data_IF_561008342491
#
_entry.id   IF_561008342491
#
_cell.length_a   1.000
_cell.length_b   1.000
_cell.length_c   1.000
_cell.angle_alpha   90.00
_cell.angle_beta   90.00
_cell.angle_gamma   90.00
#
_symmetry.space_group_name_H-M   'P 1'
#
loop_
_entity.id
_entity.type
_entity.pdbx_description
1 polymer ?
#
# COMPACT_ATOMS: atom_id res chain seq x y z
N UNK A 1 -20.16 21.79 7.98
CA UNK A 1 -20.50 21.15 6.72
C UNK A 1 -20.70 19.80 6.11
N UNK A 2 -22.11 20.04 5.63
CA UNK A 2 -22.90 19.28 5.09
C UNK A 2 -22.07 17.70 4.55
N UNK A 3 -22.38 16.39 5.30
CA UNK A 3 -22.14 14.93 4.88
C UNK A 3 -22.09 15.13 3.24
N UNK A 4 -23.20 15.97 2.26
CA UNK A 4 -23.03 16.02 0.90
C UNK A 4 -21.75 16.49 0.25
N UNK A 5 -21.35 17.17 0.81
CA UNK A 5 -20.15 17.93 0.37
C UNK A 5 -19.39 17.00 0.46
N UNK A 6 -18.91 16.69 1.57
CA UNK A 6 -17.38 15.68 2.03
C UNK A 6 -17.19 14.42 1.11
N UNK A 7 -18.48 14.08 0.24
CA UNK A 7 -18.62 12.89 -0.23
C UNK A 7 -18.19 13.65 -1.73
N UNK A 8 -18.88 14.49 -2.23
CA UNK A 8 -18.29 15.27 -3.21
C UNK A 8 -16.76 15.69 -3.60
N UNK A 9 -16.39 16.18 -2.47
CA UNK A 9 -14.87 16.56 -2.70
C UNK A 9 -14.17 15.16 -2.81
N UNK A 10 -14.33 14.15 -2.22
CA UNK A 10 -13.70 12.36 -1.92
C UNK A 10 -13.66 12.13 -3.30
N UNK A 11 -14.93 12.18 -4.56
CA UNK A 11 -15.20 11.92 -5.79
C UNK A 11 -14.28 12.71 -6.88
N UNK A 12 -14.19 13.79 -6.43
CA UNK A 12 -13.78 14.67 -7.47
C UNK A 12 -12.10 14.40 -7.12
N UNK A 13 -11.44 14.41 -5.97
CA UNK A 13 -9.96 13.76 -5.89
C UNK A 13 -9.77 12.86 -6.27
N UNK A 14 -10.37 11.63 -6.07
CA UNK A 14 -10.36 10.23 -6.57
C UNK A 14 -10.17 10.02 -7.75
N UNK A 15 -10.97 10.91 -8.60
CA UNK A 15 -11.08 11.42 -10.14
C UNK A 15 -9.75 11.85 -10.78
N UNK A 16 -9.76 12.99 -10.01
CA UNK A 16 -8.51 13.60 -10.14
C UNK A 16 -7.22 12.80 -10.25
N UNK A 17 -6.57 12.00 -9.08
CA UNK A 17 -5.90 10.75 -9.13
C UNK A 17 -5.97 10.17 -9.85
N UNK A 18 -6.93 9.62 -10.29
CA UNK A 18 -7.41 8.63 -11.89
C UNK A 18 -6.46 9.06 -12.63
N UNK A 19 -6.41 10.12 -13.44
CA UNK A 19 -5.59 11.10 -14.28
C UNK A 19 -3.88 9.95 -14.16
N UNK A 20 -3.42 9.69 -15.06
CA UNK A 20 -2.19 9.48 -15.02
C UNK A 20 -0.81 10.73 -14.64
N UNK A 21 -0.79 11.10 -14.88
CA UNK A 21 -0.62 12.72 -15.49
C UNK A 21 -0.35 13.24 -13.80
N UNK A 22 -1.68 13.41 -13.61
CA UNK A 22 -1.51 13.97 -12.03
C UNK A 22 -0.95 12.85 -10.93
N UNK A 23 -1.14 11.60 -11.10
CA UNK A 23 -0.66 10.91 -10.22
C UNK A 23 0.94 10.90 -10.52
N UNK A 24 1.70 10.93 -11.59
CA UNK A 24 2.88 10.38 -11.64
C UNK A 24 3.41 11.74 -11.25
N UNK A 25 2.65 13.04 -11.46
CA UNK A 25 3.52 14.51 -11.00
C UNK A 25 3.29 14.41 -9.17
N UNK A 26 2.23 14.05 -8.62
CA UNK A 26 2.50 13.81 -7.20
C UNK A 26 3.56 13.06 -6.77
N UNK A 27 3.74 12.18 -7.24
CA UNK A 27 4.59 10.96 -7.10
C UNK A 27 6.49 11.64 -7.27
N UNK A 28 6.12 11.83 -8.44
CA UNK A 28 7.58 13.11 -8.86
C UNK A 28 8.20 13.86 -7.79
N UNK A 29 6.88 14.45 -7.59
CA UNK A 29 7.45 16.24 -6.53
C UNK A 29 7.72 15.45 -5.10
N UNK A 30 7.01 14.25 -4.76
CA UNK A 30 6.99 13.94 -3.69
C UNK A 30 8.16 13.35 -2.69
N UNK A 31 8.46 12.59 -3.65
CA UNK A 31 9.28 10.88 -3.36
C UNK A 31 10.65 11.39 -4.17
N UNK A 32 10.64 12.04 -5.48
CA UNK A 32 11.57 12.43 -6.10
C UNK A 32 11.97 13.85 -6.22
N UNK A 33 11.56 14.60 -5.53
CA UNK A 33 12.01 16.43 -5.69
C UNK A 33 12.16 16.98 -7.10
N UNK A 34 10.72 16.55 -7.34
CA UNK A 34 10.44 16.67 -8.71
C UNK A 34 10.91 16.15 -10.17
N UNK A 35 12.10 15.38 -9.87
CA UNK A 35 12.52 14.74 -11.02
C UNK A 35 11.30 13.63 -11.54
N UNK A 36 11.42 13.85 -12.71
CA UNK A 36 10.85 12.58 -13.38
C UNK A 36 10.75 11.23 -13.69
N UNK A 37 11.26 10.47 -12.58
CA UNK A 37 10.78 9.18 -12.58
C UNK A 37 10.15 8.63 -13.15
N UNK A 38 8.76 8.94 -12.90
CA UNK A 38 7.18 8.12 -12.50
C UNK A 38 7.04 8.81 -13.68
N UNK A 39 6.38 7.49 -15.07
CA UNK A 39 6.18 8.43 -16.27
C UNK A 39 4.74 8.10 -16.76
N UNK A 40 3.63 8.85 -17.20
CA UNK A 40 2.03 8.51 -17.17
C UNK A 40 2.00 7.07 -18.30
N UNK A 41 2.91 7.30 -19.11
CA UNK A 41 2.69 6.35 -20.14
C UNK A 41 2.98 5.45 -19.51
N UNK A 42 4.01 4.73 -18.77
CA UNK A 42 4.40 3.76 -17.92
C UNK A 42 3.23 3.30 -16.54
N UNK A 43 1.98 4.10 -16.27
CA UNK A 43 1.36 3.94 -15.51
C UNK A 43 0.08 2.62 -16.17
N UNK A 44 -0.21 1.79 -15.46
CA UNK A 44 -1.62 0.65 -15.31
C UNK A 44 -2.34 0.82 -14.16
N UNK A 45 -3.44 1.26 -14.41
CA UNK A 45 -4.26 0.53 -13.32
C UNK A 45 -4.15 -0.53 -12.24
N UNK A 46 -4.62 -0.41 -10.93
CA UNK A 46 -4.59 -1.42 -9.93
C UNK A 46 -5.64 -2.30 -9.82
N UNK A 47 -6.32 -3.38 -9.10
CA UNK A 47 -6.81 -3.38 -8.66
C UNK A 47 -7.07 -2.90 -7.12
N UNK A 48 -7.80 -2.02 -6.57
CA UNK A 48 -7.69 -1.05 -5.34
C UNK A 48 -8.92 -2.32 -4.43
N UNK A 49 -9.49 -3.69 -4.79
CA UNK A 49 -9.83 -4.25 -3.70
C UNK A 49 -8.64 -5.39 -2.84
N UNK A 50 -8.39 -5.58 -1.80
CA UNK A 50 -7.40 -5.51 -0.87
C UNK A 50 -8.11 -6.67 -0.38
N UNK A 51 -9.04 -7.43 -0.49
CA UNK A 51 -10.24 -8.25 0.06
C UNK A 51 -9.22 -9.45 0.57
N UNK A 52 -8.68 -10.12 1.40
CA UNK A 52 -8.42 -11.43 1.34
C UNK A 52 -8.58 -12.23 2.70
N UNK A 53 -8.68 -13.37 2.39
CA UNK A 53 -9.17 -14.63 3.20
C UNK A 53 -7.71 -15.30 4.06
N UNK A 54 -7.71 -14.33 5.19
CA UNK A 54 -6.71 -14.96 5.91
C UNK A 54 -7.11 -16.34 6.89
N UNK A 55 -5.93 -17.51 6.67
CA UNK A 55 -6.49 -18.69 7.18
C UNK A 55 -5.84 -18.66 8.23
N UNK A 56 -6.19 -18.59 9.67
CA UNK A 56 -5.25 -18.57 11.00
C UNK A 56 -5.47 -19.54 11.91
N UNK A 57 -4.95 -20.62 12.13
CA UNK A 57 -5.22 -21.80 13.34
C UNK A 57 -6.53 -22.13 12.60
N UNK A 58 -6.97 -22.03 11.64
CA UNK A 58 -8.45 -23.01 10.95
C UNK A 58 -9.52 -22.06 10.76
N UNK A 59 -9.31 -20.93 11.72
CA UNK A 59 -10.40 -20.02 11.39
C UNK A 59 -9.97 -19.33 9.83
N UNK A 60 -10.98 -19.14 9.15
CA UNK A 60 -10.94 -18.21 8.11
C UNK A 60 -11.71 -16.75 8.32
N UNK A 61 -10.71 -15.76 8.15
CA UNK A 61 -11.23 -14.05 8.28
C UNK A 61 -10.72 -13.65 6.78
N UNK A 62 -12.47 -12.92 6.91
CA UNK A 62 -12.58 -12.16 5.46
C UNK A 62 -12.28 -10.72 5.74
N UNK A 63 -11.01 -10.38 5.41
CA UNK A 63 -10.24 -8.65 5.54
C UNK A 63 -11.02 -7.73 4.05
N UNK A 64 -11.81 -6.92 4.13
CA UNK A 64 -12.24 -6.40 3.00
C UNK A 64 -11.29 -4.77 3.22
N UNK A 65 -11.09 -4.59 2.19
CA UNK A 65 -10.00 -3.21 2.45
C UNK A 65 -10.15 -2.63 0.93
N UNK A 66 -10.30 -1.41 0.64
CA UNK A 66 -10.14 -0.77 -0.43
C UNK A 66 -9.53 0.55 -0.32
N UNK A 67 -8.72 0.53 -1.49
CA UNK A 67 -7.53 2.14 -1.39
C UNK A 67 -8.70 2.80 -2.50
N UNK A 68 -8.48 4.06 -2.60
CA UNK A 68 -8.56 4.97 -3.20
C UNK A 68 -8.70 4.97 -4.52
N UNK A 69 -6.78 4.82 -4.51
CA UNK A 69 -6.53 4.60 -6.33
C UNK A 69 -5.00 3.89 -6.27
N UNK A 70 -5.15 2.74 -6.76
CA UNK A 70 -3.88 2.00 -6.73
C UNK A 70 -3.45 2.24 -8.81
N UNK A 71 -1.82 2.32 -8.70
CA UNK A 71 -1.52 1.94 -10.06
C UNK A 71 -0.31 1.11 -10.21
N UNK A 72 0.42 0.46 -10.93
CA UNK A 72 1.78 -0.37 -11.38
C UNK A 72 2.09 0.19 -12.22
N UNK A 73 3.35 0.27 -12.06
CA UNK A 73 4.68 0.60 -13.41
C UNK A 73 5.67 -0.45 -13.40
N UNK A 74 5.71 -0.17 -14.81
CA UNK A 74 7.24 -1.25 -15.21
C UNK A 74 8.68 -0.50 -14.55
N UNK A 75 9.33 -0.76 -13.60
CA UNK A 75 10.51 -0.32 -13.69
C UNK A 75 11.93 -1.23 -14.12
N UNK A 76 11.98 -1.09 -15.70
CA UNK A 76 12.81 -2.38 -16.14
C UNK A 76 11.99 -3.38 -16.57
N UNK A 77 11.98 -4.55 -15.40
CA UNK A 77 11.41 -5.64 -15.44
C UNK A 77 11.15 -5.72 -14.11
N UNK A 78 11.26 -4.61 -13.40
CA UNK A 78 10.38 -4.80 -11.82
C UNK A 78 9.39 -4.00 -12.18
N UNK A 79 8.31 -4.01 -10.97
CA UNK A 79 7.09 -3.36 -11.10
C UNK A 79 6.56 -2.87 -9.46
N UNK A 80 6.32 -1.25 -9.37
CA UNK A 80 6.38 -1.02 -7.95
C UNK A 80 4.40 -0.50 -8.01
N UNK A 81 3.76 -0.70 -6.96
CA UNK A 81 2.65 -0.37 -6.40
C UNK A 81 2.75 0.90 -6.25
N UNK A 82 2.02 1.84 -6.45
CA UNK A 82 1.81 3.23 -6.20
C UNK A 82 0.20 3.37 -5.42
N UNK A 83 -0.06 3.60 -4.35
CA UNK A 83 -1.45 3.89 -3.53
C UNK A 83 -1.56 5.45 -3.13
N UNK A 84 -2.60 5.88 -3.15
CA UNK A 84 -3.16 7.32 -2.69
C UNK A 84 -4.25 7.15 -1.54
N UNK A 85 -4.19 7.43 -0.54
CA UNK A 85 -5.49 7.56 0.58
C UNK A 85 -5.77 9.14 0.80
N UNK A 86 -6.52 9.39 0.13
CA UNK A 86 -7.52 10.61 0.58
C UNK A 86 -7.64 10.76 1.80
N UNK A 87 -7.29 11.88 2.99
CA UNK A 87 -8.10 11.75 4.11
C UNK A 87 -8.11 13.53 4.36
N UNK A 88 -10.09 13.44 4.37
CA UNK A 88 -9.78 14.89 4.84
C UNK A 88 -10.68 15.17 6.71
N UNK A 89 -10.39 14.13 7.60
CA UNK A 89 -9.89 13.97 8.69
C UNK A 89 -8.98 13.37 9.08
N UNK A 90 -8.34 13.73 10.22
CA UNK A 90 -7.10 13.10 10.98
C UNK A 90 -7.99 11.78 11.63
N UNK A 91 -7.71 10.65 11.22
CA UNK A 91 -7.68 9.21 11.62
C UNK A 91 -6.25 9.10 12.33
N UNK A 92 -6.47 8.92 13.66
CA UNK A 92 -5.03 8.84 14.58
C UNK A 92 -4.44 7.29 14.44
N UNK A 93 -5.05 6.23 13.75
CA UNK A 93 -4.48 5.10 13.90
C UNK A 93 -4.38 5.22 12.20
N UNK A 94 -3.89 5.90 11.19
CA UNK A 94 -3.01 5.69 9.91
C UNK A 94 -2.32 5.26 9.54
N UNK A 95 -1.23 5.00 10.30
CA UNK A 95 0.18 4.02 10.15
C UNK A 95 -0.13 2.32 10.19
N UNK A 96 -0.91 2.21 11.69
CA UNK A 96 -1.61 0.81 11.12
C UNK A 96 -2.24 0.46 10.14
N UNK A 97 -3.32 1.36 9.91
CA UNK A 97 -4.46 1.50 8.66
C UNK A 97 -3.31 0.73 6.80
N UNK A 98 -2.52 2.04 6.82
CA UNK A 98 -1.71 1.57 5.77
C UNK A 98 -0.72 0.63 6.29
N UNK A 99 -0.25 0.10 7.03
CA UNK A 99 0.77 -0.95 7.53
C UNK A 99 -0.44 -2.29 6.78
N UNK A 100 -1.02 -2.65 7.68
CA UNK A 100 -2.59 -3.55 7.26
C UNK A 100 -2.47 -3.42 5.17
N UNK A 101 -2.83 -2.48 5.11
CA UNK A 101 -2.95 -1.99 3.47
C UNK A 101 -2.01 -2.79 2.46
N UNK A 102 -0.61 -2.23 3.04
CA UNK A 102 0.55 -2.64 2.74
C UNK A 102 0.90 -4.16 2.22
N UNK A 103 0.84 -5.03 3.76
CA UNK A 103 0.65 -6.07 3.90
C UNK A 103 -0.33 -7.24 3.14
N UNK A 104 -1.69 -6.46 3.40
CA UNK A 104 -2.08 -7.44 2.19
C UNK A 104 -1.92 -7.34 0.63
N UNK A 105 -1.32 -5.99 0.34
CA UNK A 105 -0.69 -5.78 -0.64
C UNK A 105 0.21 -7.29 -1.04
N UNK A 106 1.10 -6.93 -0.30
CA UNK A 106 2.40 -8.48 -0.44
C UNK A 106 1.56 -9.83 0.02
N UNK A 107 0.69 -9.54 0.24
CA UNK A 107 -0.13 -11.32 0.60
C UNK A 107 -0.99 -11.24 -0.94
N UNK A 108 -1.72 -10.75 -1.28
CA UNK A 108 -1.88 -10.89 -2.43
C UNK A 108 -1.07 -11.13 -3.48
N UNK A 109 0.17 -10.94 -3.71
CA UNK A 109 1.48 -10.68 -4.77
C UNK A 109 1.68 -12.18 -4.67
N UNK A 110 1.85 -12.52 -2.81
CA UNK A 110 3.19 -13.22 -2.44
C UNK A 110 2.04 -14.92 -3.02
N UNK A 111 0.25 -15.06 -2.92
CA UNK A 111 -0.93 -15.77 -3.46
C UNK A 111 -0.66 -15.92 -4.59
N UNK A 112 -0.45 -15.03 -5.55
CA UNK A 112 -0.52 -14.96 -6.93
C UNK A 112 0.65 -15.74 -7.44
N UNK A 113 2.41 -15.98 -6.77
CA UNK A 113 3.32 -16.11 -7.33
C UNK A 113 3.36 -17.70 -6.88
N UNK A 114 2.74 -18.29 -5.61
CA UNK A 114 2.60 -18.96 -4.81
C UNK A 114 1.61 -20.14 -5.77
N UNK A 115 0.54 -19.47 -6.36
CA UNK A 115 -0.09 -20.19 -7.15
C UNK A 115 0.54 -20.90 -8.49
N UNK A 116 1.32 -19.84 -9.40
CA UNK A 116 1.81 -20.23 -10.34
C UNK A 116 2.94 -20.83 -10.60
N UNK A 117 3.64 -20.97 -9.12
CA UNK A 117 4.64 -22.34 -9.04
C UNK A 117 4.18 -23.35 -8.58
N UNK A 118 3.07 -23.55 -8.21
CA UNK A 118 2.12 -24.84 -8.34
C UNK A 118 1.97 -25.17 -9.21
N UNK A 119 1.20 -24.15 -10.26
CA UNK A 119 0.86 -24.90 -11.17
C UNK A 119 2.14 -25.26 -12.63
N UNK A 120 3.04 -24.39 -12.36
CA UNK A 120 4.09 -25.04 -13.50
C UNK A 120 5.30 -25.73 -12.70
N UNK A 121 4.88 -26.53 -11.46
CA UNK A 121 6.06 -27.34 -10.59
C UNK A 121 6.92 -26.86 -10.30
N UNK A 122 7.05 -25.28 -10.48
CA UNK A 122 8.40 -24.43 -10.57
C UNK A 122 9.57 -24.77 -8.95
N UNK A 123 9.18 -25.26 -8.33
CA UNK A 123 9.87 -25.57 -7.02
C UNK A 123 10.93 -26.67 -7.50
N UNK A 124 12.18 -26.36 -7.01
CA UNK A 124 13.56 -26.92 -7.04
C UNK A 124 14.33 -27.65 -6.14
N UNK A 125 13.96 -26.98 -5.17
CA UNK A 125 13.98 -27.91 -3.86
C UNK A 125 12.68 -28.43 -2.77
N UNK A 126 12.61 -29.14 -1.63
CA UNK A 126 11.69 -29.57 -0.68
C UNK A 126 11.35 -27.62 0.14
N UNK A 127 12.37 -26.96 0.20
CA UNK A 127 11.66 -25.81 0.97
C UNK A 127 11.28 -24.72 0.02
N UNK A 128 11.14 -24.62 -1.22
CA UNK A 128 10.76 -23.76 -1.85
C UNK A 128 9.38 -24.98 -2.37
N UNK A 129 9.06 -25.94 -2.63
CA UNK A 129 7.64 -26.37 -2.31
C UNK A 129 6.74 -26.66 -1.02
N UNK A 130 7.55 -26.39 -0.40
CA UNK A 130 6.69 -26.37 1.06
C UNK A 130 6.11 -24.73 1.14
N UNK A 131 7.63 -23.56 1.13
CA UNK A 131 6.68 -22.32 0.93
C UNK A 131 5.95 -21.85 -0.26
N UNK A 132 6.05 -22.43 -1.05
CA UNK A 132 5.33 -22.45 -2.74
C UNK A 132 5.82 -20.59 -3.04
N UNK A 133 7.35 -20.40 -2.58
CA UNK A 133 8.23 -19.39 -3.10
C UNK A 133 9.16 -19.72 -3.49
N UNK A 134 10.05 -19.32 -4.47
CA UNK A 134 11.06 -19.70 -5.02
C UNK A 134 12.35 -18.64 -3.89
N UNK A 135 13.32 -19.17 -3.87
CA UNK A 135 14.45 -18.56 -3.31
C UNK A 135 14.60 -17.34 -4.30
N UNK A 136 14.61 -17.61 -5.70
CA UNK A 136 15.01 -16.11 -6.94
C UNK A 136 13.66 -15.25 -6.49
N UNK A 137 11.93 -15.85 -6.34
CA UNK A 137 10.87 -15.06 -5.92
C UNK A 137 11.28 -13.59 -5.79
N UNK A 138 10.44 -12.39 -6.25
CA UNK A 138 10.89 -11.54 -5.04
C UNK A 138 9.34 -11.26 -4.96
N UNK A 139 9.62 -10.05 -4.32
CA UNK A 139 7.87 -9.37 -4.21
C UNK A 139 8.25 -7.84 -4.55
N UNK A 140 7.37 -7.28 -5.60
CA UNK A 140 7.17 -5.65 -5.24
C UNK A 140 7.20 -4.90 -4.41
N UNK A 141 8.31 -3.38 -4.76
CA UNK A 141 7.98 -2.66 -3.13
C UNK A 141 6.06 -2.07 -3.25
N UNK A 142 5.60 -1.79 -2.31
CA UNK A 142 4.74 -1.22 -2.19
C UNK A 142 4.78 0.16 -1.62
N UNK A 143 4.03 1.21 -2.02
CA UNK A 143 4.44 2.97 -1.65
C UNK A 143 3.38 3.50 -2.04
N UNK A 144 2.69 3.80 -0.34
CA UNK A 144 1.13 4.43 -0.11
C UNK A 144 1.56 5.79 0.03
N UNK A 145 1.19 6.93 -0.65
CA UNK A 145 0.65 8.43 0.00
C UNK A 145 -0.56 8.23 0.68
N UNK A 146 -0.07 9.28 2.02
CA UNK A 146 -1.46 10.16 2.37
C UNK A 146 -1.47 11.15 2.37
N UNK A 147 -2.48 11.85 1.28
CA UNK A 147 -2.64 12.91 1.05
C UNK A 147 -3.77 13.67 1.98
N UNK A 148 -3.35 14.35 2.86
CA UNK A 148 -4.31 14.92 3.83
C UNK A 148 -4.60 16.35 3.69
N UNK A 149 -5.85 16.61 3.08
CA UNK A 149 -6.50 17.92 3.05
C UNK A 149 -7.74 18.40 4.37
N UNK A 150 -7.29 17.80 5.48
CA UNK A 150 -7.99 18.75 6.53
C UNK A 150 -8.28 20.47 6.61
N UNK A 151 -8.28 20.89 7.25
CA UNK A 151 -8.50 22.27 7.30
C UNK A 151 -7.66 22.16 8.68
N UNK A 152 -7.47 21.31 9.65
CA UNK A 152 -6.62 21.58 10.75
C UNK A 152 -5.01 21.08 10.62
N UNK A 153 -3.79 21.13 10.96
CA UNK A 153 -2.87 20.52 10.63
C UNK A 153 -3.31 19.01 11.60
N UNK A 154 -2.40 18.00 10.82
CA UNK A 154 -2.13 16.94 11.17
C UNK A 154 -1.42 16.66 12.44
N UNK A 155 -2.17 16.25 13.91
CA UNK A 155 -1.74 16.08 14.81
C UNK A 155 -1.80 14.69 15.28
N UNK A 156 -1.22 13.29 14.41
CA UNK A 156 -1.49 12.37 14.71
C UNK A 156 -0.31 11.46 14.18
N UNK A 157 -0.32 10.57 15.14
CA UNK A 157 1.21 9.54 14.81
C UNK A 157 1.72 9.29 13.25
N UNK A 158 2.25 9.88 12.50
CA UNK A 158 3.24 8.83 11.22
C UNK A 158 3.99 8.11 11.57
N UNK A 159 4.02 7.30 12.46
CA UNK A 159 5.02 6.06 12.34
C UNK A 159 4.17 5.02 13.51
N UNK A 160 3.90 3.76 13.17
CA UNK A 160 3.58 2.63 13.92
C UNK A 160 4.31 2.46 15.65
N UNK A 161 5.63 3.35 15.84
CA UNK A 161 5.95 3.61 16.89
C UNK A 161 5.97 4.17 17.99
N UNK A 162 5.63 5.63 17.26
CA UNK A 162 4.24 6.63 18.15
C UNK A 162 3.14 6.51 18.64
N UNK A 163 2.49 5.05 18.01
CA UNK A 163 1.62 4.74 18.17
C UNK A 163 1.62 3.54 19.44
N UNK A 164 2.77 2.90 19.74
CA UNK A 164 2.41 2.25 20.78
C UNK A 164 3.05 2.66 22.62
N UNK A 165 2.65 2.15 23.40
CA UNK A 165 3.39 1.88 24.47
C UNK A 165 4.61 1.24 24.39
N UNK A 166 5.40 1.70 24.06
CA UNK A 166 6.94 1.04 23.91
C UNK A 166 8.28 1.74 24.56
N UNK A 167 8.71 0.64 25.77
CA UNK A 167 9.71 0.81 26.90
C UNK A 167 10.75 1.02 26.00
N UNK A 168 12.09 2.06 26.19
CA UNK A 168 13.11 2.24 25.77
C UNK A 168 14.63 1.25 25.03
N UNK A 169 14.02 0.02 26.34
CA UNK A 169 14.67 -1.47 25.85
C UNK A 169 14.15 -2.06 25.08
N UNK A 170 13.08 -1.47 24.41
CA UNK A 170 12.80 -2.44 23.67
C UNK A 170 12.24 -1.67 21.78
N UNK A 171 12.85 -0.26 22.21
CA UNK A 171 13.10 0.18 20.78
C UNK A 171 13.20 -0.53 19.52
N UNK A 172 14.63 -0.94 19.49
CA UNK A 172 15.39 -1.37 18.87
C UNK A 172 14.94 -2.58 18.41
N UNK A 173 14.15 -3.37 18.76
CA UNK A 173 13.44 -4.68 18.75
C UNK A 173 12.34 -4.78 17.72
N UNK A 174 11.68 -3.75 18.40
CA UNK A 174 10.47 -3.40 17.58
C UNK A 174 10.67 -2.56 15.99
N UNK A 175 10.21 -3.33 14.89
CA UNK A 175 10.49 -2.78 13.55
C UNK A 175 9.05 -1.42 13.39
N UNK A 176 9.69 -0.01 12.86
CA UNK A 176 9.18 0.70 12.49
C UNK A 176 8.25 0.43 10.79
N UNK A 177 7.39 0.88 10.95
CA UNK A 177 6.24 1.42 9.97
C UNK A 177 5.88 2.91 9.78
N UNK A 178 6.53 3.67 9.02
CA UNK A 178 6.14 4.88 8.57
C UNK A 178 5.09 5.17 7.61
N UNK A 179 4.66 6.25 7.99
CA UNK A 179 3.61 6.60 6.57
C UNK A 179 4.39 7.73 5.42
N UNK A 180 3.88 7.57 4.28
CA UNK A 180 4.17 8.83 3.74
C UNK A 180 3.48 10.02 3.79
N UNK A 181 3.19 10.88 4.60
CA UNK A 181 2.27 12.34 4.50
C UNK A 181 2.55 12.95 3.54
N UNK A 182 1.38 13.88 3.12
CA UNK A 182 0.99 15.15 2.71
C UNK A 182 0.47 15.73 2.47
#
# INVERSE_FOLDING_TARGET
MSLRNTAKADIVLKNFWKDNAHFADLFNAVLFNGEQKLHPEDLKEADVDLSSVLKFNGHLETIQRLRDVVKKTAYGMDFVIWGIENQQKIHYAMPLRHMIEDALSYLKEYNEIAKKNVDEKAANTKDEFLSRFKKTDRLHPVITLCVYYGEKEWDGATSLKEMLELPDYLENLVPDYKMNLL
#
